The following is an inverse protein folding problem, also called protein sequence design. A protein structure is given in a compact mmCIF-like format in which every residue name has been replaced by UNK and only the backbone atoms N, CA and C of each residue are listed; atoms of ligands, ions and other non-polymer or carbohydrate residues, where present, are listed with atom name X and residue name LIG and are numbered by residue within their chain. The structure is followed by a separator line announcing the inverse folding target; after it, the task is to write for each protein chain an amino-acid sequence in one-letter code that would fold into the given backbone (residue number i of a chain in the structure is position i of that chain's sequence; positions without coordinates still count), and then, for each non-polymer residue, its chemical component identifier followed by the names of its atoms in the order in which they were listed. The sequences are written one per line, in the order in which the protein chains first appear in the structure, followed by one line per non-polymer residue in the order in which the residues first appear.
data_IF_949757105102
#
_entry.id   IF_949757105102
#
_cell.length_a   1.000
_cell.length_b   1.000
_cell.length_c   1.000
_cell.angle_alpha   90.00
_cell.angle_beta   90.00
_cell.angle_gamma   90.00
#
_symmetry.space_group_name_H-M   'P 1'
#
loop_
_entity.id
_entity.type
_entity.pdbx_description
1 polymer ?
#
# COMPACT_ATOMS: atom_id res chain seq x y z
N UNK A 1 5.75 51.19 28.26
CA UNK A 1 4.93 50.05 27.52
C UNK A 1 5.45 48.72 27.41
N UNK A 2 6.31 48.45 28.12
CA UNK A 2 6.68 46.92 27.83
C UNK A 2 6.34 45.92 28.89
N UNK A 3 6.41 46.58 30.48
CA UNK A 3 6.38 45.50 31.44
C UNK A 3 4.68 44.84 31.72
N UNK A 4 3.63 45.88 30.74
CA UNK A 4 2.20 45.45 31.17
C UNK A 4 2.16 43.99 30.48
N UNK A 5 2.59 43.75 28.90
CA UNK A 5 2.71 42.37 28.54
C UNK A 5 3.49 40.99 29.17
N UNK A 6 4.30 41.62 29.64
CA UNK A 6 5.03 40.53 30.42
C UNK A 6 4.00 40.18 31.74
N UNK A 7 3.05 40.76 32.19
CA UNK A 7 1.92 40.57 33.16
C UNK A 7 1.24 39.61 33.11
N UNK A 8 0.42 40.05 31.29
CA UNK A 8 -0.84 39.06 30.85
C UNK A 8 0.33 38.07 30.78
N UNK A 9 1.05 37.36 29.87
CA UNK A 9 1.68 36.57 29.19
C UNK A 9 1.94 35.16 30.44
N UNK A 10 2.44 36.09 31.88
CA UNK A 10 2.42 35.28 33.32
C UNK A 10 1.29 34.76 33.56
N UNK A 11 0.07 35.56 33.39
CA UNK A 11 -1.25 35.11 33.92
C UNK A 11 -2.02 34.29 33.06
N UNK A 12 -1.47 33.82 31.80
CA UNK A 12 -2.34 33.52 30.80
C UNK A 12 -1.35 31.77 30.49
N UNK A 13 -0.01 31.76 31.08
CA UNK A 13 0.26 30.26 31.19
C UNK A 13 -0.14 29.56 32.63
N UNK A 14 -0.71 30.60 33.53
CA UNK A 14 -1.23 29.64 35.03
C UNK A 14 -2.86 29.21 34.62
N UNK A 15 -3.53 30.02 33.55
CA UNK A 15 -4.85 29.45 33.25
C UNK A 15 -4.97 28.22 32.20
N UNK A 16 -4.09 27.83 31.82
CA UNK A 16 -3.91 26.98 30.77
C UNK A 16 -3.65 25.17 31.73
N UNK A 17 -2.91 25.74 33.03
CA UNK A 17 -2.71 24.63 33.71
C UNK A 17 -4.10 24.51 34.67
N UNK A 18 -5.00 24.71 33.92
CA UNK A 18 -6.37 24.43 34.67
C UNK A 18 -7.31 24.25 33.89
N UNK A 19 -6.93 23.99 32.84
CA UNK A 19 -8.24 23.39 31.68
C UNK A 19 -7.73 21.93 32.16
N UNK A 20 -8.17 21.44 32.89
CA UNK A 20 -8.05 19.62 33.17
C UNK A 20 -8.78 18.77 31.76
N UNK A 21 -7.64 18.70 30.91
CA UNK A 21 -7.79 17.86 29.71
C UNK A 21 -7.93 16.41 30.77
N UNK A 22 -9.47 15.93 31.01
CA UNK A 22 -9.41 14.89 31.17
C UNK A 22 -8.79 13.67 30.38
N UNK A 23 -7.79 13.18 30.72
CA UNK A 23 -6.51 12.35 29.79
C UNK A 23 -7.42 11.37 29.22
N UNK A 24 -8.45 11.25 28.02
CA UNK A 24 -8.86 9.70 27.70
C UNK A 24 -7.83 9.20 27.03
N UNK A 25 -6.56 8.88 27.81
CA UNK A 25 -5.54 8.36 27.63
C UNK A 25 -6.36 6.94 28.54
N UNK A 26 -7.39 6.48 28.93
CA UNK A 26 -7.60 5.41 29.28
C UNK A 26 -7.21 4.75 29.64
N UNK A 27 -6.28 3.67 30.30
CA UNK A 27 -5.75 2.82 30.59
C UNK A 27 -5.32 2.04 29.19
N UNK A 28 -3.86 2.28 28.43
CA UNK A 28 -3.77 1.30 27.71
C UNK A 28 -3.42 0.11 28.06
N UNK A 29 -4.34 -0.94 27.99
CA UNK A 29 -4.33 -2.12 28.49
C UNK A 29 -2.94 -2.76 29.21
N UNK A 30 -3.11 -2.80 30.61
CA UNK A 30 -1.88 -3.35 31.34
C UNK A 30 -1.50 -4.73 30.78
N UNK A 31 -2.83 -5.35 30.69
CA UNK A 31 -2.81 -7.27 30.63
C UNK A 31 -2.15 -7.48 29.11
N UNK A 32 -1.23 -7.83 28.63
CA UNK A 32 -0.62 -8.27 27.80
C UNK A 32 -1.49 -10.16 27.24
N UNK A 33 -2.53 -9.80 27.20
CA UNK A 33 -3.90 -11.16 26.95
C UNK A 33 -4.21 -10.70 25.94
N UNK A 34 -4.95 -11.74 24.95
CA UNK A 34 -5.75 -12.12 24.08
C UNK A 34 -6.69 -10.83 23.96
N UNK A 35 -6.92 -9.46 23.27
CA UNK A 35 -7.92 -8.90 23.30
C UNK A 35 -8.79 -9.20 22.34
N UNK A 36 -10.17 -9.45 23.00
CA UNK A 36 -11.22 -9.43 21.91
C UNK A 36 -12.08 -8.42 21.59
N UNK A 37 -12.17 -7.87 20.95
CA UNK A 37 -13.18 -6.51 20.55
C UNK A 37 -14.51 -7.20 19.90
N UNK A 38 -15.89 -6.48 20.27
CA UNK A 38 -17.02 -6.60 19.67
C UNK A 38 -17.60 -5.62 18.66
N UNK A 39 -18.37 -4.98 17.97
CA UNK A 39 -18.98 -4.43 17.37
C UNK A 39 -18.12 -3.12 17.42
N UNK A 40 -16.77 -3.57 17.62
CA UNK A 40 -16.26 -2.03 17.68
C UNK A 40 -14.83 -2.16 17.72
N UNK A 41 -14.00 -1.09 16.50
CA UNK A 41 -12.84 -1.35 15.71
C UNK A 41 -11.72 -2.43 16.96
N UNK A 42 -10.97 -3.15 16.63
CA UNK A 42 -10.02 -3.76 17.25
C UNK A 42 -9.15 -2.79 17.86
N UNK A 43 -8.31 -3.01 18.83
CA UNK A 43 -7.33 -2.17 19.78
C UNK A 43 -6.37 -1.84 18.45
N UNK A 44 -5.04 -1.34 18.06
CA UNK A 44 -4.81 -0.98 17.12
C UNK A 44 -3.33 -2.05 17.26
N UNK A 45 -3.15 -2.65 16.48
CA UNK A 45 -1.63 -3.69 16.31
C UNK A 45 -0.43 -2.92 16.86
N UNK A 46 0.87 -3.63 17.29
CA UNK A 46 2.09 -3.38 17.24
C UNK A 46 2.34 -2.71 16.40
N UNK A 47 2.84 -1.30 16.64
CA UNK A 47 3.66 -0.67 15.80
C UNK A 47 4.85 -1.37 14.69
N UNK A 48 4.94 -2.38 15.05
CA UNK A 48 6.25 -3.53 14.08
C UNK A 48 5.35 -4.58 13.36
N UNK A 49 3.77 -4.68 14.07
CA UNK A 49 3.42 -5.46 12.98
C UNK A 49 2.54 -4.80 12.01
N UNK A 50 2.42 -3.32 12.30
CA UNK A 50 1.89 -2.53 10.81
C UNK A 50 3.02 -2.03 10.09
N UNK A 51 3.88 -2.07 10.24
CA UNK A 51 5.37 -1.13 9.76
C UNK A 51 5.79 -2.19 8.68
N UNK A 52 5.52 -4.09 9.41
CA UNK A 52 6.58 -5.54 8.47
C UNK A 52 5.12 -5.93 7.61
N UNK A 53 3.78 -4.91 7.66
CA UNK A 53 3.12 -5.40 6.90
C UNK A 53 3.24 -4.43 5.77
N UNK A 54 3.22 -3.62 5.83
CA UNK A 54 3.77 -2.02 4.60
C UNK A 54 5.04 -2.50 3.89
N UNK A 55 6.01 -3.37 4.98
CA UNK A 55 7.27 -3.46 4.46
C UNK A 55 6.70 -4.39 3.29
N UNK A 56 6.47 -5.94 3.63
CA UNK A 56 5.88 -6.86 3.22
C UNK A 56 5.34 -6.77 2.04
N UNK A 57 4.15 -5.61 1.97
CA UNK A 57 3.82 -5.10 0.65
C UNK A 57 4.29 -4.72 -0.25
N UNK A 58 5.39 -3.66 -0.01
CA UNK A 58 6.21 -2.46 -0.52
C UNK A 58 7.25 -3.87 -1.41
N UNK A 59 7.71 -4.80 -0.34
CA UNK A 59 8.52 -5.90 -1.32
C UNK A 59 7.68 -6.60 -2.52
N UNK A 60 6.30 -6.93 -1.95
CA UNK A 60 5.60 -7.88 -2.96
C UNK A 60 5.61 -7.03 -4.22
N UNK A 61 5.05 -5.53 -4.08
CA UNK A 61 4.90 -4.52 -5.39
C UNK A 61 6.01 -4.29 -6.44
N UNK A 62 7.22 -4.14 -5.55
CA UNK A 62 8.69 -4.17 -6.08
C UNK A 62 9.40 -5.31 -6.76
N UNK A 63 8.55 -6.17 -6.52
CA UNK A 63 9.40 -7.38 -7.17
C UNK A 63 8.35 -7.59 -8.39
N UNK A 64 6.78 -7.47 -8.22
CA UNK A 64 5.87 -7.57 -9.25
C UNK A 64 6.61 -6.36 -10.75
N UNK A 65 6.75 -5.23 -10.25
CA UNK A 65 7.18 -4.08 -11.15
C UNK A 65 8.22 -4.03 -11.73
N UNK A 66 9.59 -4.71 -10.29
CA UNK A 66 11.03 -5.23 -11.21
C UNK A 66 10.56 -6.15 -11.87
N UNK A 67 9.96 -7.43 -12.18
CA UNK A 67 10.07 -8.72 -13.03
C UNK A 67 9.41 -7.84 -14.03
N UNK A 68 8.34 -6.87 -14.32
CA UNK A 68 7.54 -6.39 -15.14
C UNK A 68 8.69 -5.27 -16.19
N UNK A 69 9.43 -4.83 -16.07
CA UNK A 69 10.48 -4.38 -16.64
C UNK A 69 11.65 -5.14 -17.23
N UNK A 70 11.98 -5.84 -16.32
CA UNK A 70 13.50 -6.72 -16.65
C UNK A 70 12.84 -8.03 -17.85
N UNK A 71 11.30 -8.55 -17.20
CA UNK A 71 10.99 -9.49 -18.06
C UNK A 71 9.67 -9.73 -18.52
N UNK A 72 9.44 -8.37 -19.17
CA UNK A 72 7.87 -8.45 -19.69
C UNK A 72 7.95 -9.50 -20.96
N UNK A 73 8.40 -10.04 -21.66
CA UNK A 73 8.18 -10.87 -22.60
C UNK A 73 7.07 -12.20 -22.00
N UNK A 74 7.05 -12.69 -21.06
CA UNK A 74 6.34 -13.52 -20.21
C UNK A 74 4.88 -12.84 -20.20
N UNK A 75 4.82 -11.79 -20.38
CA UNK A 75 3.41 -11.08 -20.31
C UNK A 75 3.00 -11.25 -21.44
N UNK A 76 3.99 -10.36 -22.35
CA UNK A 76 3.75 -9.90 -23.43
C UNK A 76 4.08 -10.98 -24.86
N UNK A 77 4.77 -12.05 -24.56
CA UNK A 77 4.70 -13.03 -25.25
C UNK A 77 5.60 -13.14 -25.98
N UNK A 78 7.14 -14.15 -25.89
CA UNK A 78 8.14 -14.29 -26.47
C UNK A 78 8.29 -14.37 -27.74
N UNK A 79 7.25 -15.08 -28.26
CA UNK A 79 7.55 -15.32 -29.48
C UNK A 79 6.46 -14.20 -30.86
N UNK A 80 7.26 -13.94 -31.70
CA UNK A 80 5.99 -13.19 -32.76
C UNK A 80 5.03 -13.91 -33.47
N UNK A 81 3.75 -13.88 -33.13
CA UNK A 81 2.91 -14.91 -33.40
C UNK A 81 2.45 -14.25 -35.21
N UNK A 82 2.93 -15.41 -36.07
CA UNK A 82 3.16 -15.84 -37.38
C UNK A 82 1.50 -15.39 -38.35
N UNK A 83 1.79 -13.90 -38.68
CA UNK A 83 0.38 -13.97 -40.06
C UNK A 83 0.10 -15.13 -40.84
N UNK A 84 -1.07 -15.72 -40.36
CA UNK A 84 -1.85 -17.07 -41.34
C UNK A 84 -2.07 -16.06 -42.54
N UNK A 85 -1.87 -15.88 -42.79
CA UNK A 85 -2.47 -14.99 -44.41
C UNK A 85 -1.06 -14.68 -44.96
N UNK A 86 0.00 -14.64 -44.43
CA UNK A 86 1.04 -14.59 -45.04
C UNK A 86 1.57 -16.28 -46.17
N UNK A 87 1.33 -17.04 -45.30
CA UNK A 87 1.34 -18.51 -45.85
C UNK A 87 0.79 -19.03 -47.61
N UNK A 88 1.91 -19.27 -48.10
CA UNK A 88 1.44 -19.77 -49.50
C UNK A 88 0.66 -20.89 -49.55
N UNK A 89 -0.25 -20.78 -50.68
CA UNK A 89 -1.34 -22.14 -50.82
C UNK A 89 -0.32 -23.34 -51.22
N UNK A 90 1.09 -23.01 -51.87
CA UNK A 90 1.78 -24.22 -51.85
C UNK A 90 2.41 -24.76 -50.61
N UNK A 91 2.55 -23.97 -49.45
CA UNK A 91 3.29 -24.19 -48.08
C UNK A 91 1.66 -25.19 -47.52
N UNK A 92 0.46 -24.62 -47.77
CA UNK A 92 -0.72 -25.41 -47.38
C UNK A 92 -0.98 -26.25 -47.72
N UNK A 93 -0.43 -26.67 -49.08
CA UNK A 93 -0.85 -28.23 -49.72
C UNK A 93 -2.50 -27.79 -50.16
N UNK A 94 -2.52 -26.44 -50.68
CA UNK A 94 -3.63 -26.40 -51.54
C UNK A 94 -3.74 -26.93 -52.99
N UNK A 95 -4.32 -27.19 -53.31
CA UNK A 95 -4.17 -27.16 -55.25
C UNK A 95 -4.32 -26.12 -55.66
N UNK A 96 -3.43 -25.74 -57.20
CA UNK A 96 -3.88 -24.53 -57.37
C UNK A 96 -4.90 -25.28 -58.57
N UNK A 97 -6.01 -23.99 -58.97
CA UNK A 97 -7.17 -24.09 -60.41
C UNK A 97 -6.60 -24.14 -60.92
N UNK A 98 -5.47 -24.28 -61.14
CA UNK A 98 -5.06 -24.97 -63.03
C UNK A 98 -4.96 -26.33 -63.44
N UNK A 99 -4.85 -27.49 -61.75
CA UNK A 99 -4.28 -28.55 -61.57
C UNK A 99 -5.39 -29.32 -61.25
N UNK A 100 -6.75 -28.95 -61.48
CA UNK A 100 -8.20 -29.57 -60.75
C UNK A 100 -9.15 -30.11 -62.27
#
# INVERSE_FOLDING_TARGET
MISSVLSVYKATRRLQLLSGSCNVNRIKDIRKSHVVSYRTVPQKQSKITTVGAEIVGAAMWWWILWHLWHESGHITGEFDYPDTSAWTNSELGIPSTRDQ
#
